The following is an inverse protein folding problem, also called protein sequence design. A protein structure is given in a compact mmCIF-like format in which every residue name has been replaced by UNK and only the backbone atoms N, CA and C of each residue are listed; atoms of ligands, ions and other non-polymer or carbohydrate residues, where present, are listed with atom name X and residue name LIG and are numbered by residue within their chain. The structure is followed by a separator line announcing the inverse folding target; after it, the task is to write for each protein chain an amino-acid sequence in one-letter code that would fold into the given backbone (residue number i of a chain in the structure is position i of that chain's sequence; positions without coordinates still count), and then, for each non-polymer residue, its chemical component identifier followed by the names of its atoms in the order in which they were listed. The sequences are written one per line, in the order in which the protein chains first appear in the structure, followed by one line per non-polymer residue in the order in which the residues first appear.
data_IF_141732171954
#
_entry.id   IF_141732171954
#
_cell.length_a   1.000
_cell.length_b   1.000
_cell.length_c   1.000
_cell.angle_alpha   90.00
_cell.angle_beta   90.00
_cell.angle_gamma   90.00
#
_symmetry.space_group_name_H-M   'P 1'
#
loop_
_entity.id
_entity.type
_entity.pdbx_description
1 polymer ?
#
# COMPACT_ATOMS: atom_id res chain seq x y z
N UNK A 1 -40.10 -9.54 -75.68
CA UNK A 1 -38.11 -9.91 -74.49
C UNK A 1 -37.54 -8.72 -74.40
N UNK A 2 -37.94 -7.87 -73.19
CA UNK A 2 -36.87 -6.70 -72.52
C UNK A 2 -37.72 -6.73 -70.92
N UNK A 3 -38.12 -7.55 -70.55
CA UNK A 3 -38.20 -7.96 -69.04
C UNK A 3 -37.80 -8.87 -68.20
N UNK A 4 -36.31 -9.29 -68.24
CA UNK A 4 -35.44 -10.69 -67.94
C UNK A 4 -33.80 -10.03 -67.65
N UNK A 5 -33.69 -8.73 -67.86
CA UNK A 5 -32.53 -8.46 -67.96
C UNK A 5 -32.04 -6.84 -66.83
N UNK A 6 -33.28 -6.68 -65.91
CA UNK A 6 -32.91 -6.00 -65.23
C UNK A 6 -32.70 -6.18 -63.78
N UNK A 7 -32.71 -7.43 -63.46
CA UNK A 7 -32.83 -8.10 -62.45
C UNK A 7 -31.11 -8.68 -61.39
N UNK A 8 -30.16 -8.45 -62.54
CA UNK A 8 -29.10 -8.96 -62.27
C UNK A 8 -27.73 -7.81 -62.23
N UNK A 9 -28.36 -6.59 -62.08
CA UNK A 9 -27.14 -5.61 -61.69
C UNK A 9 -27.41 -5.21 -60.41
N UNK A 10 -28.10 -5.45 -59.19
CA UNK A 10 -28.49 -4.75 -58.06
C UNK A 10 -27.60 -5.75 -57.16
N UNK A 11 -26.67 -6.47 -57.15
CA UNK A 11 -26.56 -7.72 -56.59
C UNK A 11 -25.14 -7.29 -56.72
N UNK A 12 -24.36 -6.29 -56.67
CA UNK A 12 -22.62 -5.30 -56.52
C UNK A 12 -22.41 -4.53 -55.86
N UNK A 13 -23.68 -4.08 -55.19
CA UNK A 13 -23.14 -2.95 -54.33
C UNK A 13 -24.16 -2.29 -52.69
N UNK A 14 -24.11 -3.02 -51.83
CA UNK A 14 -24.25 -3.02 -50.95
C UNK A 14 -23.35 -3.90 -49.50
N UNK A 15 -22.66 -4.60 -50.20
CA UNK A 15 -21.59 -5.16 -49.15
C UNK A 15 -20.89 -3.95 -48.45
N UNK A 16 -21.01 -2.98 -47.71
CA UNK A 16 -20.12 -2.20 -47.18
C UNK A 16 -20.83 -0.65 -46.41
N UNK A 17 -21.27 -1.29 -45.29
CA UNK A 17 -22.34 -0.40 -44.07
C UNK A 17 -22.28 -1.27 -42.98
N UNK A 18 -20.78 -2.20 -42.73
CA UNK A 18 -20.95 -2.57 -41.16
C UNK A 18 -20.31 -1.39 -40.69
N UNK A 19 -20.33 0.12 -40.53
CA UNK A 19 -19.74 0.69 -39.45
C UNK A 19 -19.83 0.04 -38.03
N UNK A 20 -19.18 -1.12 -37.05
CA UNK A 20 -19.38 -0.86 -35.63
C UNK A 20 -18.96 0.65 -35.78
N UNK A 21 -20.22 0.94 -35.43
CA UNK A 21 -19.99 1.83 -33.67
C UNK A 21 -19.72 0.77 -33.07
N UNK A 22 -18.17 1.14 -32.70
CA UNK A 22 -17.22 0.74 -31.53
C UNK A 22 -17.72 1.89 -30.78
N UNK A 23 -19.02 1.57 -30.13
CA UNK A 23 -18.84 2.11 -28.52
C UNK A 23 -17.40 2.00 -27.46
N UNK A 24 -16.71 3.12 -27.90
CA UNK A 24 -15.32 3.48 -26.77
C UNK A 24 -16.33 3.77 -25.59
N UNK A 25 -16.91 2.65 -25.14
CA UNK A 25 -16.76 2.98 -23.66
C UNK A 25 -15.88 2.61 -23.34
N UNK A 26 -14.82 3.81 -23.11
CA UNK A 26 -13.63 3.74 -22.53
C UNK A 26 -13.66 5.34 -21.63
N UNK A 27 -14.72 5.19 -21.10
CA UNK A 27 -15.18 6.15 -20.32
C UNK A 27 -14.65 5.86 -18.75
N UNK A 28 -13.96 5.10 -18.63
CA UNK A 28 -13.07 5.16 -17.19
C UNK A 28 -13.09 6.51 -16.60
N UNK A 29 -13.30 6.45 -15.59
CA UNK A 29 -13.29 7.59 -14.87
C UNK A 29 -11.93 7.92 -14.24
N UNK A 30 -11.27 8.66 -15.06
CA UNK A 30 -10.56 8.68 -14.77
C UNK A 30 -9.63 9.60 -13.94
N UNK A 31 -8.94 9.03 -13.08
CA UNK A 31 -8.13 9.79 -11.96
C UNK A 31 -7.64 11.15 -12.97
N UNK A 32 -7.74 12.19 -11.90
CA UNK A 32 -7.31 13.61 -12.47
C UNK A 32 -6.26 13.87 -10.90
N UNK A 33 -4.66 14.22 -11.85
CA UNK A 33 -3.91 14.66 -10.76
C UNK A 33 -4.77 15.69 -9.98
N UNK A 34 -3.83 15.72 -8.47
CA UNK A 34 -4.57 16.58 -7.85
C UNK A 34 -5.94 16.53 -7.10
N UNK A 35 -6.77 15.82 -7.57
CA UNK A 35 -8.08 15.38 -7.29
C UNK A 35 -7.83 13.89 -6.20
N UNK A 36 -7.54 12.68 -7.48
CA UNK A 36 -7.16 11.20 -6.59
C UNK A 36 -6.23 10.81 -6.30
N UNK A 37 -5.15 11.91 -7.08
CA UNK A 37 -3.84 11.38 -6.60
C UNK A 37 -2.96 12.64 -7.04
N UNK A 38 -1.81 12.81 -6.38
CA UNK A 38 -0.97 13.70 -6.82
C UNK A 38 0.60 13.01 -7.12
N UNK A 39 1.94 13.23 -7.74
CA UNK A 39 2.85 13.11 -7.89
C UNK A 39 4.06 12.86 -6.53
N UNK A 40 4.32 12.40 -6.20
CA UNK A 40 5.48 12.14 -5.27
C UNK A 40 6.79 13.37 -5.75
N UNK A 41 7.07 13.88 -5.04
CA UNK A 41 8.09 15.02 -4.45
C UNK A 41 9.51 14.82 -4.80
N UNK A 42 9.69 13.60 -4.76
CA UNK A 42 10.77 13.32 -5.36
C UNK A 42 10.56 11.43 -5.47
N UNK A 43 10.94 11.46 -7.36
CA UNK A 43 11.22 9.72 -7.26
C UNK A 43 11.83 9.18 -6.28
N UNK A 44 11.97 8.29 -6.26
CA UNK A 44 12.55 7.18 -5.46
C UNK A 44 13.21 6.13 -6.40
N UNK A 45 14.49 4.65 -6.32
CA UNK A 45 14.34 4.20 -6.95
C UNK A 45 13.68 2.76 -6.22
N UNK A 46 13.11 2.55 -7.23
CA UNK A 46 12.31 1.02 -6.93
C UNK A 46 12.45 -0.21 -7.38
N UNK A 47 14.20 -0.03 -7.83
CA UNK A 47 15.15 -1.45 -7.99
C UNK A 47 15.82 -2.53 -6.95
N UNK A 48 15.44 -3.46 -7.18
CA UNK A 48 15.60 -3.92 -8.38
C UNK A 48 14.02 -4.57 -9.24
N UNK A 49 13.04 -3.79 -8.44
CA UNK A 49 11.40 -3.77 -8.63
C UNK A 49 11.08 -3.18 -9.93
N UNK A 50 10.36 -3.42 -11.02
CA UNK A 50 9.71 -3.12 -11.68
C UNK A 50 8.09 -1.84 -11.28
N UNK A 51 7.66 -2.13 -10.79
CA UNK A 51 6.42 -1.88 -9.96
C UNK A 51 6.21 -2.17 -8.40
N UNK A 52 6.18 -0.87 -7.63
CA UNK A 52 6.03 -0.81 -6.30
C UNK A 52 4.80 -0.33 -5.92
N UNK A 53 4.21 -1.17 -4.69
CA UNK A 53 2.77 -0.27 -4.03
C UNK A 53 3.77 -0.26 -2.46
N UNK A 54 4.32 1.19 -2.30
CA UNK A 54 3.89 1.43 -0.62
C UNK A 54 2.74 1.52 -0.11
N UNK A 55 2.46 0.94 1.17
CA UNK A 55 1.65 2.01 2.13
C UNK A 55 2.06 2.19 3.30
N UNK A 56 1.86 3.66 3.31
CA UNK A 56 2.92 4.46 4.27
C UNK A 56 1.63 4.66 5.28
N UNK A 57 1.85 4.02 6.87
CA UNK A 57 1.17 4.10 7.73
C UNK A 57 1.75 4.35 9.28
N UNK A 58 0.65 4.75 10.25
CA UNK A 58 1.07 4.76 11.72
C UNK A 58 0.62 3.60 12.63
N UNK A 59 0.72 2.90 13.29
CA UNK A 59 0.17 1.87 14.73
C UNK A 59 -0.86 2.88 14.96
N UNK A 60 -0.77 3.93 15.81
CA UNK A 60 -1.93 4.76 16.36
C UNK A 60 -2.84 5.44 15.64
N UNK A 61 -2.89 5.67 14.00
CA UNK A 61 -4.09 5.75 13.14
C UNK A 61 -5.12 4.84 12.89
N UNK A 62 -5.98 5.09 13.26
CA UNK A 62 -7.55 4.42 13.16
C UNK A 62 -8.02 3.94 11.79
N UNK A 63 -7.37 4.96 10.56
CA UNK A 63 -7.62 4.96 9.29
C UNK A 63 -7.09 3.54 9.15
N UNK A 64 -5.81 3.44 9.29
CA UNK A 64 -4.66 2.84 8.40
C UNK A 64 -5.38 0.94 9.22
N UNK A 65 -5.71 1.34 10.65
CA UNK A 65 -6.29 -0.53 10.68
C UNK A 65 -7.24 -0.95 10.33
N UNK A 66 -8.35 0.44 9.63
CA UNK A 66 -9.53 0.03 8.83
C UNK A 66 -9.50 0.13 7.35
N UNK A 67 -8.04 0.45 7.16
CA UNK A 67 -7.38 -0.33 5.67
C UNK A 67 -7.17 -1.93 5.55
N UNK A 68 -6.52 -1.94 6.41
CA UNK A 68 -5.97 -3.50 6.45
C UNK A 68 -7.03 -4.66 6.17
N UNK A 69 -8.33 -4.61 6.30
CA UNK A 69 -8.63 -5.71 5.71
C UNK A 69 -8.58 -5.56 4.47
N UNK A 70 -8.85 -4.60 3.49
CA UNK A 70 -8.64 -4.05 2.23
C UNK A 70 -7.44 -3.95 1.15
N UNK A 71 -6.77 -4.33 2.24
CA UNK A 71 -4.75 -4.53 1.44
C UNK A 71 -4.87 -5.71 1.70
N UNK A 72 -5.03 -6.60 2.71
CA UNK A 72 -4.89 -7.77 2.72
C UNK A 72 -5.61 -8.70 1.58
N UNK A 73 -6.84 -8.34 1.05
CA UNK A 73 -8.00 -8.73 0.05
C UNK A 73 -7.50 -8.38 -1.17
N UNK A 74 -6.67 -7.08 -1.13
CA UNK A 74 -5.89 -7.12 -2.13
C UNK A 74 -4.77 -7.82 -2.56
N UNK A 75 -4.05 -7.89 -1.52
CA UNK A 75 -2.38 -8.85 -1.55
C UNK A 75 -3.01 -10.24 -1.89
N UNK A 76 -4.28 -11.09 -1.89
CA UNK A 76 -4.24 -12.37 -2.43
C UNK A 76 -4.39 -12.13 -3.87
N UNK A 77 -5.20 -10.89 -4.44
CA UNK A 77 -5.34 -11.08 -6.29
C UNK A 77 -4.32 -9.82 -6.77
N UNK A 78 -3.62 -9.17 -6.35
CA UNK A 78 -2.41 -8.60 -6.99
C UNK A 78 -1.66 -9.05 -8.42
N UNK A 79 -1.67 -8.57 -9.30
CA UNK A 79 -0.69 -9.15 -10.07
C UNK A 79 1.21 -9.28 -8.92
N UNK A 80 1.24 -10.42 -10.08
CA UNK A 80 2.44 -10.97 -8.98
C UNK A 80 3.92 -10.31 -9.61
N UNK A 81 3.85 -9.20 -10.57
CA UNK A 81 5.03 -8.18 -10.73
C UNK A 81 5.19 -6.69 -9.84
N UNK A 82 4.00 -6.83 -9.14
CA UNK A 82 4.05 -6.00 -7.65
C UNK A 82 4.49 -6.30 -6.86
N UNK A 83 5.40 -5.55 -6.43
CA UNK A 83 6.26 -5.69 -4.74
C UNK A 83 5.29 -4.52 -4.07
N UNK A 84 4.82 -5.45 -2.81
CA UNK A 84 4.39 -4.60 -2.03
C UNK A 84 4.79 -4.30 -0.62
N UNK A 85 5.28 -3.26 0.06
CA UNK A 85 5.74 -2.94 1.09
C UNK A 85 4.64 -2.58 2.17
N UNK A 86 5.07 -2.10 3.79
CA UNK A 86 4.40 -1.72 4.22
C UNK A 86 5.65 -0.49 4.34
N UNK A 87 5.54 0.78 4.91
CA UNK A 87 6.80 1.55 5.86
C UNK A 87 6.04 1.97 6.43
N UNK A 88 6.19 2.40 7.98
CA UNK A 88 5.99 3.18 9.03
C UNK A 88 6.58 4.60 8.58
N UNK A 89 5.17 5.49 8.39
CA UNK A 89 5.09 7.34 8.93
C UNK A 89 6.15 7.39 10.20
N UNK A 90 7.25 8.05 9.56
CA UNK A 90 8.17 8.94 10.80
C UNK A 90 8.18 10.06 10.56
N UNK A 91 7.57 10.94 11.11
CA UNK A 91 7.08 12.36 11.33
C UNK A 91 8.04 13.04 12.63
N UNK A 92 8.57 14.21 12.80
CA UNK A 92 9.15 14.94 13.68
C UNK A 92 8.69 14.87 14.57
N UNK A 93 8.03 13.67 15.13
CA UNK A 93 6.53 13.59 16.67
C UNK A 93 7.18 12.31 17.64
N UNK A 94 7.93 12.82 18.54
CA UNK A 94 8.50 11.26 19.18
C UNK A 94 7.18 10.34 19.44
N UNK A 95 6.00 9.97 18.94
CA UNK A 95 4.99 8.96 19.46
C UNK A 95 5.39 7.91 17.81
N UNK A 96 5.63 8.93 16.73
CA UNK A 96 5.49 8.28 15.12
C UNK A 96 7.10 8.14 15.12
N UNK A 97 7.72 8.44 15.65
CA UNK A 97 9.32 7.65 16.13
C UNK A 97 9.13 6.59 16.85
N UNK A 98 8.65 6.34 17.97
CA UNK A 98 8.06 5.27 18.85
C UNK A 98 7.71 4.36 17.93
N UNK A 99 6.62 4.66 17.26
CA UNK A 99 5.65 3.24 16.69
C UNK A 99 6.29 2.71 15.50
N UNK A 100 7.12 3.38 14.57
CA UNK A 100 8.57 3.10 13.49
C UNK A 100 9.39 2.39 14.32
N UNK A 101 9.87 2.70 15.35
CA UNK A 101 10.68 1.75 16.20
C UNK A 101 10.23 0.71 16.36
N UNK A 102 8.86 0.36 16.97
CA UNK A 102 8.11 -0.79 16.98
C UNK A 102 7.79 -1.58 15.82
N UNK A 103 7.87 -0.96 14.91
CA UNK A 103 7.70 -1.88 13.56
C UNK A 103 8.70 -2.50 12.81
N UNK A 104 9.70 -1.63 12.84
CA UNK A 104 11.27 -2.05 12.75
C UNK A 104 12.17 -3.19 13.66
N UNK A 105 11.71 -2.97 15.17
CA UNK A 105 11.79 -4.03 16.50
C UNK A 105 11.13 -5.48 15.25
N UNK A 106 10.21 -5.31 15.31
CA UNK A 106 9.11 -6.92 15.30
C UNK A 106 9.73 -7.56 13.59
N UNK A 107 10.61 -6.65 12.76
CA UNK A 107 10.68 -6.45 11.30
C UNK A 107 12.12 -7.42 11.46
N UNK A 108 12.98 -6.86 12.28
CA UNK A 108 14.11 -7.45 13.27
C UNK A 108 14.28 -9.18 13.55
N UNK A 109 13.45 -9.12 14.40
CA UNK A 109 12.99 -9.75 15.21
C UNK A 109 12.29 -10.97 14.36
N UNK A 110 11.78 -11.14 13.06
CA UNK A 110 11.08 -11.79 12.21
C UNK A 110 9.84 -12.23 12.81
N UNK A 111 9.07 -11.25 13.55
CA UNK A 111 7.80 -11.40 13.45
C UNK A 111 7.02 -10.77 12.70
N UNK A 112 7.34 -9.51 12.32
CA UNK A 112 6.39 -8.50 12.12
C UNK A 112 5.22 -9.25 11.37
N UNK A 113 5.08 -10.16 10.11
CA UNK A 113 4.19 -10.70 9.88
C UNK A 113 3.28 -11.31 10.09
N UNK A 114 3.12 -11.93 11.55
CA UNK A 114 2.79 -12.37 12.80
C UNK A 114 1.90 -11.58 13.84
N UNK A 115 2.47 -9.91 13.81
CA UNK A 115 2.37 -9.95 14.70
C UNK A 115 1.71 -7.86 14.07
N UNK A 116 1.73 -7.38 12.70
CA UNK A 116 0.74 -6.56 12.23
C UNK A 116 -0.13 -5.83 12.63
N UNK A 117 -1.20 -7.17 12.13
CA UNK A 117 -2.53 -7.06 12.50
C UNK A 117 -3.05 -7.00 13.60
N UNK A 118 -2.45 -8.11 14.51
CA UNK A 118 -2.50 -8.31 15.98
C UNK A 118 -2.69 -6.92 16.87
N UNK A 119 -0.87 -6.28 16.31
CA UNK A 119 -0.53 -4.64 17.35
C UNK A 119 -1.92 -3.93 17.38
N UNK A 120 -1.89 -4.12 15.66
CA UNK A 120 -3.25 -2.57 15.54
C UNK A 120 -4.47 -2.94 16.10
N UNK A 121 -4.54 -4.33 16.26
CA UNK A 121 -6.26 -4.59 16.78
C UNK A 121 -5.56 -4.31 18.07
N UNK A 122 -5.00 -4.81 19.04
CA UNK A 122 -4.69 -4.20 20.48
C UNK A 122 -4.79 -2.74 20.87
N UNK A 123 -4.13 -2.03 20.06
CA UNK A 123 -4.25 -0.46 19.83
C UNK A 123 -6.00 -0.03 19.86
N UNK A 124 -6.04 -0.32 19.10
CA UNK A 124 -7.54 0.30 18.26
C UNK A 124 -8.74 -0.27 18.83
N UNK A 125 -9.03 -1.87 18.98
CA UNK A 125 -9.97 -2.23 19.06
C UNK A 125 -10.11 -2.74 20.76
N UNK A 126 -8.94 -3.55 21.39
CA UNK A 126 -8.76 -4.13 22.55
C UNK A 126 -8.42 -2.50 23.57
N UNK A 127 -8.05 -1.50 23.21
CA UNK A 127 -7.69 -0.35 23.68
C UNK A 127 -6.60 -0.54 24.96
N UNK A 128 -5.84 -1.30 24.12
CA UNK A 128 -4.97 -1.83 25.49
C UNK A 128 -3.34 -0.65 25.51
N UNK A 129 -3.01 -0.55 26.82
CA UNK A 129 -2.15 0.45 27.17
C UNK A 129 -0.45 0.22 26.73
N UNK A 130 -0.30 0.13 25.38
CA UNK A 130 1.26 -0.01 24.63
C UNK A 130 1.72 1.17 24.04
N UNK A 131 2.20 1.72 24.58
CA UNK A 131 2.75 2.98 24.89
C UNK A 131 4.33 3.28 25.92
N UNK A 132 4.96 1.85 26.34
CA UNK A 132 5.73 2.33 26.65
C UNK A 132 6.25 0.39 26.43
N UNK A 133 8.22 0.73 26.13
CA UNK A 133 9.01 -0.14 25.42
C UNK A 133 8.08 -1.77 26.35
N UNK A 134 8.33 -1.71 27.48
CA UNK A 134 7.83 -2.93 28.36
C UNK A 134 6.90 -3.81 28.43
N UNK A 135 5.78 -2.31 28.19
CA UNK A 135 4.43 -3.12 28.13
C UNK A 135 4.39 -3.71 26.42
N UNK A 136 4.82 -3.12 25.37
CA UNK A 136 4.76 -3.58 23.73
C UNK A 136 6.06 -4.71 23.71
N UNK A 137 6.88 -4.73 24.63
CA UNK A 137 8.00 -6.28 24.60
C UNK A 137 7.28 -7.22 24.82
N UNK A 138 6.05 -6.92 26.60
CA UNK A 138 5.26 -8.28 26.83
C UNK A 138 4.44 -8.44 26.13
N UNK A 139 4.29 -7.40 25.40
CA UNK A 139 2.78 -7.84 24.13
C UNK A 139 3.43 -8.81 23.35
N UNK A 140 4.84 -8.79 22.68
CA UNK A 140 5.42 -9.62 21.87
C UNK A 140 6.07 -10.49 22.05
N UNK A 141 6.07 -11.18 23.27
CA UNK A 141 5.93 -12.81 24.01
C UNK A 141 4.89 -13.52 23.18
N UNK A 142 3.77 -13.28 23.47
CA UNK A 142 2.96 -13.90 22.73
C UNK A 142 3.41 -14.18 21.49
N UNK A 143 4.27 -13.95 20.57
CA UNK A 143 4.93 -14.50 19.16
C UNK A 143 6.15 -14.87 19.16
N UNK A 144 6.58 -15.41 20.72
CA UNK A 144 7.60 -16.02 20.88
C UNK A 144 9.00 -15.28 21.28
N UNK A 145 8.48 -14.08 20.83
CA UNK A 145 9.62 -13.23 21.62
C UNK A 145 10.45 -12.71 22.76
N UNK A 146 11.37 -12.61 23.57
CA UNK A 146 11.55 -12.72 24.74
C UNK A 146 11.59 -10.93 24.91
N UNK A 147 10.76 -10.61 26.25
CA UNK A 147 11.26 -9.40 26.25
C UNK A 147 12.27 -8.80 26.51
N UNK A 148 13.60 -9.43 26.75
CA UNK A 148 14.64 -8.55 26.50
C UNK A 148 15.45 -8.62 25.43
N UNK A 149 14.67 -9.78 24.45
CA UNK A 149 15.18 -9.83 23.30
C UNK A 149 14.53 -8.22 22.31
N UNK A 150 13.71 -8.00 22.69
CA UNK A 150 12.65 -7.15 22.10
C UNK A 150 13.31 -5.55 22.18
N UNK A 151 13.55 -5.34 24.06
CA UNK A 151 13.77 -4.25 24.23
C UNK A 151 15.77 -4.35 24.13
N UNK A 152 16.13 -4.84 23.62
CA UNK A 152 17.71 -4.91 23.30
C UNK A 152 17.95 -4.81 21.97
N UNK A 153 16.47 -5.00 20.77
CA UNK A 153 16.71 -4.54 19.31
C UNK A 153 15.78 -3.72 18.86
N UNK A 154 14.82 -3.09 20.25
CA UNK A 154 14.32 -1.65 19.88
C UNK A 154 14.97 -0.49 20.51
N UNK A 155 16.56 -0.89 21.02
CA UNK A 155 17.53 0.16 21.79
C UNK A 155 18.82 0.16 20.68
N UNK A 156 18.55 -0.86 19.50
CA UNK A 156 19.45 -1.08 18.87
C UNK A 156 20.01 -0.02 17.84
N UNK A 157 21.17 0.25 17.16
CA UNK A 157 21.67 1.35 16.40
C UNK A 157 20.89 0.64 15.07
N UNK A 158 20.53 -0.58 15.03
CA UNK A 158 19.87 -0.68 13.30
C UNK A 158 18.76 -0.45 13.51
N UNK A 159 18.08 -0.76 14.03
CA UNK A 159 16.23 -0.35 14.60
C UNK A 159 16.65 1.51 14.18
N UNK A 160 17.47 2.51 14.95
CA UNK A 160 17.99 3.68 14.88
C UNK A 160 17.97 4.21 13.30
N UNK A 161 18.65 3.27 12.48
CA UNK A 161 19.27 3.35 11.31
C UNK A 161 17.53 3.62 10.49
N UNK A 162 16.96 2.53 10.45
CA UNK A 162 15.49 2.22 9.90
C UNK A 162 14.61 3.13 10.54
N UNK A 163 14.53 3.72 11.34
CA UNK A 163 13.46 4.80 11.50
C UNK A 163 14.18 5.96 10.79
N UNK A 164 15.22 6.35 10.84
CA UNK A 164 15.76 7.19 9.94
C UNK A 164 15.87 7.38 8.32
N UNK A 165 15.49 6.25 8.12
CA UNK A 165 15.32 6.02 6.31
C UNK A 165 14.12 6.17 6.73
N UNK A 166 12.92 5.38 7.05
CA UNK A 166 11.80 5.67 6.82
C UNK A 166 11.33 7.35 7.18
N UNK A 167 12.04 8.41 7.96
CA UNK A 167 11.66 9.47 8.11
C UNK A 167 12.16 10.16 6.68
N UNK A 168 13.03 9.91 6.22
CA UNK A 168 13.76 10.46 4.68
C UNK A 168 12.41 10.06 3.90
N UNK A 169 11.95 8.87 3.89
CA UNK A 169 11.23 8.13 3.02
C UNK A 169 10.03 9.03 2.83
N UNK A 170 9.25 9.17 4.04
CA UNK A 170 8.37 9.96 4.07
C UNK A 170 7.98 11.26 3.68
N UNK A 171 9.37 12.03 3.94
CA UNK A 171 9.72 13.30 3.58
C UNK A 171 10.17 12.86 2.05
N UNK A 172 10.94 12.22 1.20
CA UNK A 172 10.87 12.29 0.04
C UNK A 172 9.53 12.10 -0.86
N UNK A 173 8.82 11.35 -0.32
CA UNK A 173 6.89 10.94 -0.73
C UNK A 173 6.12 12.66 -1.14
N UNK A 174 6.55 13.22 0.39
CA UNK A 174 5.58 14.74 0.56
C UNK A 174 4.24 14.24 1.76
N UNK A 175 4.88 13.18 2.36
CA UNK A 175 3.66 12.77 3.31
C UNK A 175 3.22 13.31 4.66
N UNK A 176 2.40 14.32 4.61
CA UNK A 176 1.81 14.80 6.28
C UNK A 176 1.19 14.17 6.63
N UNK A 177 0.11 12.83 6.20
CA UNK A 177 -0.53 12.21 6.80
C UNK A 177 -0.88 10.80 6.36
N UNK A 178 -1.52 9.67 7.15
CA UNK A 178 -1.66 8.42 6.80
C UNK A 178 -2.92 7.86 6.98
N UNK A 179 -3.47 7.19 6.17
CA UNK A 179 -3.13 6.22 5.32
C UNK A 179 -2.13 6.39 4.16
N UNK A 180 -1.28 6.58 3.61
CA UNK A 180 -0.71 6.88 1.85
C UNK A 180 -0.30 5.50 1.29
N UNK A 181 -0.97 5.81 -0.08
CA UNK A 181 -0.60 4.49 -0.69
C UNK A 181 0.38 5.19 -2.04
N UNK A 182 1.37 4.99 -1.75
CA UNK A 182 2.68 5.38 -3.42
C UNK A 182 3.04 4.31 -3.96
N UNK A 183 2.74 4.70 -5.30
CA UNK A 183 2.95 3.77 -6.43
C UNK A 183 4.22 4.02 -7.64
#
# INVERSE_FOLDING_TARGET
MLRRTWLKTLAATALLAMTSVSANADEGFGFVEGVEYKKVAQSQSIAPHTKKVTEVFYYGCVHCFQLEPSIHEWLKTKPADIHFEQVPAVLNNPNWIFMGKVYFTSKELGVLEQSHVPFFTALHKDKQNLFTVEAIAKFFTQFGVKETDFISTFKSFKVDQLVRQAMRTTQSYGIDGVPAVVV
#
